data_IF_100909312980
#
_entry.id   IF_100909312980
#
_cell.length_a   1.000
_cell.length_b   1.000
_cell.length_c   1.000
_cell.angle_alpha   90.00
_cell.angle_beta   90.00
_cell.angle_gamma   90.00
#
_symmetry.space_group_name_H-M   'P 1'
#
loop_
_entity.id
_entity.type
_entity.pdbx_description
1 polymer ?
#
# COMPACT_ATOMS: atom_id res chain seq x y z
N UNK A 1 17.94 8.13 -24.40
CA UNK A 1 17.13 7.48 -23.60
C UNK A 1 15.94 8.42 -22.71
N UNK A 2 15.24 8.45 -23.02
CA UNK A 2 13.97 9.46 -22.77
C UNK A 2 13.49 9.14 -21.13
N UNK A 3 13.87 10.14 -20.65
CA UNK A 3 13.09 10.20 -19.12
C UNK A 3 11.87 10.50 -19.06
N UNK A 4 11.19 9.38 -18.44
CA UNK A 4 9.90 9.39 -18.00
C UNK A 4 9.54 10.24 -16.93
N UNK A 5 9.57 11.74 -16.88
CA UNK A 5 9.11 12.34 -15.80
C UNK A 5 7.88 12.48 -15.67
N UNK A 6 7.08 11.64 -14.84
CA UNK A 6 5.79 11.18 -14.18
C UNK A 6 5.60 12.06 -13.30
N UNK A 7 5.20 13.24 -13.51
CA UNK A 7 4.42 14.20 -12.35
C UNK A 7 3.15 13.02 -12.46
N UNK A 8 3.43 12.35 -10.87
CA UNK A 8 2.03 11.69 -10.69
C UNK A 8 1.04 12.29 -10.09
N UNK A 9 -0.43 13.03 -10.94
CA UNK A 9 -1.15 13.60 -10.28
C UNK A 9 -2.12 12.64 -10.97
N UNK A 10 -3.26 12.91 -10.14
CA UNK A 10 -5.00 12.00 -10.09
C UNK A 10 -4.64 10.97 -10.38
N UNK A 11 -5.37 10.05 -9.26
CA UNK A 11 -5.77 8.70 -9.58
C UNK A 11 -6.54 8.66 -11.48
N UNK A 12 -5.79 7.92 -12.25
CA UNK A 12 -6.29 7.19 -13.43
C UNK A 12 -4.73 7.83 -14.29
N UNK A 13 -3.57 8.10 -13.75
CA UNK A 13 -2.44 7.87 -14.35
C UNK A 13 -1.90 6.57 -14.99
N UNK A 14 -1.67 7.25 -15.90
CA UNK A 14 -0.82 5.22 -17.00
C UNK A 14 0.42 5.20 -17.01
N UNK A 15 1.44 4.34 -16.10
CA UNK A 15 2.82 4.51 -16.40
C UNK A 15 3.11 3.47 -17.70
N UNK A 16 3.60 4.20 -19.08
CA UNK A 16 3.60 3.16 -20.20
C UNK A 16 5.05 2.72 -20.30
N UNK A 17 4.93 1.47 -19.95
CA UNK A 17 6.65 0.81 -19.76
C UNK A 17 7.27 0.14 -21.38
N UNK A 18 6.55 0.52 -22.10
CA UNK A 18 6.84 0.07 -23.88
C UNK A 18 5.58 -0.99 -24.23
N UNK A 19 5.75 -2.58 -23.85
CA UNK A 19 4.69 -3.08 -24.57
C UNK A 19 3.94 -3.77 -22.73
N UNK A 20 3.60 -2.81 -21.92
CA UNK A 20 3.32 -2.95 -20.70
C UNK A 20 2.79 -1.46 -20.50
N UNK A 21 1.25 -1.52 -20.09
CA UNK A 21 0.36 -0.59 -19.29
C UNK A 21 0.09 -0.32 -17.89
N UNK A 22 0.57 0.29 -16.82
CA UNK A 22 0.11 0.04 -15.16
C UNK A 22 -0.80 1.30 -15.02
N UNK A 23 -1.95 0.80 -14.62
CA UNK A 23 -2.87 2.04 -14.70
C UNK A 23 -2.50 2.23 -12.70
N UNK A 24 -2.58 3.40 -12.38
CA UNK A 24 -2.01 4.03 -10.88
C UNK A 24 -3.52 4.27 -10.71
N UNK A 25 -3.84 3.67 -9.20
CA UNK A 25 -4.93 3.72 -8.70
C UNK A 25 -4.85 4.07 -7.50
N UNK A 26 -5.31 5.42 -6.52
CA UNK A 26 -4.71 5.98 -5.47
C UNK A 26 -6.04 5.34 -4.90
N UNK A 27 -5.66 4.69 -3.52
CA UNK A 27 -5.82 3.29 -2.53
C UNK A 27 -5.80 3.86 -1.27
N UNK A 28 -5.88 5.17 -0.54
CA UNK A 28 -6.05 5.64 0.49
C UNK A 28 -6.48 4.41 1.89
N UNK A 29 -6.06 4.54 2.81
CA UNK A 29 -6.10 3.55 4.33
C UNK A 29 -4.80 3.32 5.04
N UNK A 30 -4.31 2.56 4.80
CA UNK A 30 -2.93 2.17 5.26
C UNK A 30 -2.48 3.53 5.34
N UNK A 31 -2.24 4.43 4.49
CA UNK A 31 -1.73 5.94 4.64
C UNK A 31 -2.15 6.55 3.30
N UNK A 32 -2.28 8.17 3.22
CA UNK A 32 -2.81 8.99 3.08
C UNK A 32 -2.25 9.11 1.60
N UNK A 33 -1.37 8.60 0.94
CA UNK A 33 -0.56 8.30 -0.52
C UNK A 33 -0.47 7.09 -0.78
N UNK A 34 -1.18 6.09 -0.03
CA UNK A 34 -1.22 4.88 -0.80
C UNK A 34 -1.50 4.33 -2.21
N UNK A 35 -1.15 3.67 -3.12
CA UNK A 35 -1.36 3.49 -4.38
C UNK A 35 -1.80 2.08 -4.48
N UNK A 36 -2.12 1.29 -5.72
CA UNK A 36 -2.12 -0.13 -6.33
C UNK A 36 -1.71 0.38 -7.67
N UNK A 37 -1.04 -0.20 -8.40
CA UNK A 37 -1.13 -0.42 -10.10
C UNK A 37 -1.18 -1.73 -10.40
N UNK A 38 -2.39 -1.44 -11.44
CA UNK A 38 -2.88 -2.28 -11.90
C UNK A 38 -2.88 -2.93 -13.42
N UNK A 39 -2.25 -4.16 -14.02
CA UNK A 39 -1.77 -4.43 -15.12
C UNK A 39 -3.49 -5.12 -15.46
N UNK A 40 -4.36 -4.54 -16.18
CA UNK A 40 -5.32 -5.07 -16.63
C UNK A 40 -5.51 -5.94 -17.96
N UNK A 41 -4.49 -6.14 -18.56
CA UNK A 41 -4.20 -6.96 -19.97
C UNK A 41 -3.69 -8.62 -19.12
N UNK A 42 -3.28 -8.50 -17.97
CA UNK A 42 -2.43 -9.51 -17.01
C UNK A 42 -3.53 -9.52 -16.30
N UNK A 43 -4.05 -8.85 -15.71
CA UNK A 43 -5.16 -8.86 -14.42
C UNK A 43 -4.53 -8.72 -13.11
N UNK A 44 -3.35 -8.24 -13.00
CA UNK A 44 -2.19 -8.19 -12.05
C UNK A 44 -2.65 -7.21 -11.34
N UNK A 45 -2.51 -7.12 -10.14
CA UNK A 45 -2.50 -5.76 -9.24
C UNK A 45 -1.38 -5.79 -8.29
N UNK A 46 -0.71 -4.97 -8.35
CA UNK A 46 0.73 -4.24 -7.13
C UNK A 46 0.17 -3.70 -6.27
N UNK A 47 0.03 -4.36 -5.19
CA UNK A 47 -0.84 -3.52 -3.92
C UNK A 47 0.11 -2.79 -2.61
N UNK A 48 1.42 -2.98 -2.96
CA UNK A 48 2.35 -2.56 -2.09
C UNK A 48 1.86 -2.93 -0.89
N UNK A 49 1.57 -2.36 0.37
CA UNK A 49 1.14 -2.42 1.64
C UNK A 49 -0.52 -1.68 1.69
N UNK A 50 -1.12 -2.06 0.64
CA UNK A 50 -2.70 -1.69 0.54
C UNK A 50 -3.38 -3.09 1.25
N UNK A 51 -3.06 -4.00 0.76
CA UNK A 51 -3.04 -5.59 0.79
C UNK A 51 -2.20 -6.44 0.85
N UNK A 52 -1.80 -7.11 1.55
CA UNK A 52 -1.12 -8.72 1.57
C UNK A 52 -2.10 -9.57 2.73
N UNK A 53 -1.51 -10.67 2.62
CA UNK A 53 -2.34 -12.10 3.37
C UNK A 53 -1.28 -12.03 4.19
N UNK A 54 -2.35 -10.98 5.37
CA UNK A 54 -1.61 -10.66 6.48
C UNK A 54 -3.05 -9.82 7.01
N UNK A 55 -2.38 -9.02 8.53
CA UNK A 55 -3.52 -8.12 8.96
C UNK A 55 -3.23 -6.84 8.38
N UNK A 56 -4.16 -6.35 8.26
CA UNK A 56 -4.45 -5.01 7.26
C UNK A 56 -4.42 -4.12 8.57
N UNK A 57 -3.12 -3.16 8.29
CA UNK A 57 -2.65 -2.14 9.26
C UNK A 57 -3.38 -0.68 9.10
N UNK A 58 -4.33 -0.42 10.12
CA UNK A 58 -5.03 0.52 10.02
C UNK A 58 -4.43 1.48 11.51
N UNK A 59 -3.97 1.44 12.17
CA UNK A 59 -3.47 1.75 13.88
C UNK A 59 -2.48 3.08 13.36
N UNK A 60 -2.01 3.07 12.08
CA UNK A 60 -0.64 3.88 11.91
C UNK A 60 -1.03 5.44 11.98
N UNK A 61 -0.33 6.40 12.20
CA UNK A 61 -0.07 7.79 12.61
C UNK A 61 -1.14 8.26 11.36
N UNK A 62 -1.00 7.63 10.18
CA UNK A 62 -1.52 8.28 9.08
C UNK A 62 -2.92 7.73 8.05
N UNK A 63 -2.99 6.87 8.66
CA UNK A 63 -4.35 5.66 8.52
C UNK A 63 -5.19 6.25 9.10
N UNK A 64 -5.80 5.84 7.98
CA UNK A 64 -7.84 6.56 8.06
C UNK A 64 -8.78 5.46 7.95
N UNK A 65 -9.14 4.88 8.73
CA UNK A 65 -10.17 3.49 9.08
C UNK A 65 -11.35 3.61 7.63
N UNK A 66 -11.75 5.21 7.31
CA UNK A 66 -12.84 5.40 6.54
C UNK A 66 -12.27 5.16 5.07
N UNK A 67 -10.95 5.49 5.06
CA UNK A 67 -10.69 5.57 3.50
C UNK A 67 -10.26 4.21 3.29
N UNK A 68 -9.78 3.84 4.23
CA UNK A 68 -9.72 1.73 4.27
C UNK A 68 -10.48 0.96 3.62
N UNK A 69 -12.04 1.17 4.21
CA UNK A 69 -13.08 0.72 3.64
C UNK A 69 -13.68 0.66 2.56
N UNK A 70 -13.43 2.47 2.29
CA UNK A 70 -13.70 3.09 0.67
C UNK A 70 -12.17 1.78 -0.37
N UNK A 71 -11.45 1.83 -0.04
CA UNK A 71 -10.39 0.69 -0.90
C UNK A 71 -10.87 -0.68 -0.82
N UNK A 72 -11.40 -1.28 0.37
CA UNK A 72 -11.70 -2.52 0.49
C UNK A 72 -12.74 -3.08 -0.50
N UNK A 73 -14.00 -1.91 -0.21
CA UNK A 73 -14.91 -1.84 -1.05
C UNK A 73 -14.58 -1.76 -3.03
N UNK A 74 -13.62 -0.89 -2.79
CA UNK A 74 -13.04 -1.05 -4.60
C UNK A 74 -11.92 -2.33 -5.15
N UNK A 75 -11.36 -2.59 -4.05
CA UNK A 75 -10.86 -4.15 -4.34
C UNK A 75 -11.97 -5.23 -4.23
N UNK A 76 -12.76 -4.98 -3.78
CA UNK A 76 -13.90 -6.22 -4.33
C UNK A 76 -14.76 -6.01 -5.33
N UNK A 77 -14.96 -4.76 -5.44
CA UNK A 77 -15.33 -4.24 -7.00
C UNK A 77 -14.36 -4.90 -8.16
N UNK A 78 -13.12 -4.82 -8.14
CA UNK A 78 -12.34 -5.42 -8.98
C UNK A 78 -12.33 -6.66 -9.24
N UNK A 79 -12.70 -7.76 -7.91
CA UNK A 79 -12.37 -8.83 -8.10
C UNK A 79 -14.06 -9.48 -8.65
N UNK A 80 -15.06 -8.60 -8.46
CA UNK A 80 -16.03 -9.02 -8.93
C UNK A 80 -16.17 -8.95 -10.18
N UNK A 81 -15.67 -7.75 -11.26
CA UNK A 81 -15.74 -7.55 -12.26
C UNK A 81 -14.62 -8.86 -13.07
N UNK A 82 -14.06 -9.17 -12.72
CA UNK A 82 -13.19 -10.16 -13.02
C UNK A 82 -11.53 -9.24 -13.68
N UNK A 83 -11.45 -8.14 -13.13
CA UNK A 83 -10.28 -7.20 -13.25
C UNK A 83 -9.11 -7.86 -12.60
N UNK A 84 -8.88 -8.45 -11.75
CA UNK A 84 -7.78 -8.89 -11.19
C UNK A 84 -7.87 -10.56 -10.54
N UNK A 85 -6.83 -10.97 -10.94
CA UNK A 85 -6.35 -12.35 -10.78
C UNK A 85 -5.36 -13.05 -10.00
N UNK A 86 -4.12 -11.88 -9.78
CA UNK A 86 -3.33 -12.36 -8.97
C UNK A 86 -2.96 -11.13 -8.59
N UNK A 87 -2.49 -10.91 -6.83
CA UNK A 87 -1.99 -9.70 -6.47
C UNK A 87 -0.20 -10.40 -5.98
N UNK A 88 0.48 -9.03 -6.52
CA UNK A 88 1.57 -8.95 -5.84
C UNK A 88 1.81 -7.72 -4.73
N UNK A 89 1.44 -8.20 -3.35
CA UNK A 89 1.79 -7.45 -2.38
C UNK A 89 3.66 -7.20 -2.15
N UNK A 90 3.53 -5.74 -1.06
CA UNK A 90 4.36 -5.35 -0.89
C UNK A 90 5.36 -6.16 0.23
N UNK A 91 4.79 -7.25 0.81
CA UNK A 91 5.07 -8.20 1.74
C UNK A 91 4.19 -9.33 1.79
N UNK A 92 4.83 -10.24 2.43
CA UNK A 92 3.89 -11.62 2.06
C UNK A 92 4.16 -12.22 0.45
N UNK A 93 3.38 -13.67 0.47
CA UNK A 93 3.48 -14.11 -0.84
C UNK A 93 2.17 -13.72 -1.72
N UNK A 94 2.44 -13.85 -2.54
CA UNK A 94 1.62 -13.67 -4.19
C UNK A 94 0.28 -14.67 -3.61
N UNK A 95 -1.06 -13.68 -4.02
CA UNK A 95 -1.98 -14.73 -3.65
C UNK A 95 -2.72 -14.41 -4.81
N UNK A 96 -4.32 -14.84 -5.00
CA UNK A 96 -5.32 -14.85 -5.81
C UNK A 96 -6.26 -13.89 -5.61
N UNK A 97 -7.52 -14.05 -6.52
CA UNK A 97 -8.40 -12.71 -6.29
C UNK A 97 -9.16 -13.00 -5.04
N UNK A 98 -9.88 -14.51 -5.13
CA UNK A 98 -10.11 -15.06 -4.19
C UNK A 98 -10.12 -14.97 -2.21
N UNK A 99 -8.89 -14.67 -2.42
CA UNK A 99 -7.88 -14.57 -0.90
C UNK A 99 -8.01 -12.91 -1.10
N UNK A 100 -8.10 -12.59 -2.05
CA UNK A 100 -8.35 -10.96 -2.10
C UNK A 100 -9.59 -10.32 -1.37
N UNK A 101 -10.62 -10.78 -2.09
CA UNK A 101 -12.07 -10.98 -1.49
C UNK A 101 -12.24 -11.36 -0.28
N UNK A 102 -11.92 -12.13 0.00
CA UNK A 102 -11.83 -12.43 1.62
C UNK A 102 -10.75 -11.28 3.18
N UNK A 103 -9.84 -10.89 2.55
CA UNK A 103 -9.11 -10.34 3.61
C UNK A 103 -9.95 -8.66 3.01
N UNK A 104 -10.34 -8.14 2.13
CA UNK A 104 -10.94 -7.16 1.91
C UNK A 104 -12.49 -6.83 3.12
N UNK A 105 -13.45 -8.48 2.42
CA UNK A 105 -14.48 -8.62 3.14
C UNK A 105 -14.67 -8.55 4.45
N UNK A 106 -12.89 -9.01 4.85
CA UNK A 106 -13.44 -9.80 6.35
C UNK A 106 -13.00 -7.72 7.26
N UNK A 107 -11.97 -7.19 6.54
CA UNK A 107 -11.20 -6.08 7.33
C UNK A 107 -13.03 -5.04 7.30
N UNK A 108 -13.87 -5.11 6.43
CA UNK A 108 -15.12 -4.43 5.80
C UNK A 108 -16.10 -5.01 7.84
N UNK A 109 -16.16 -5.88 7.44
CA UNK A 109 -17.31 -6.55 8.85
C UNK A 109 -16.18 -6.61 10.38
N UNK A 110 -15.23 -6.15 10.24
CA UNK A 110 -14.33 -5.90 11.77
C UNK A 110 -13.67 -4.30 11.76
N UNK A 111 -14.44 -3.46 11.02
CA UNK A 111 -14.33 -1.83 10.73
C UNK A 111 -14.94 -0.96 11.73
N UNK A 112 -16.03 -2.23 12.70
CA UNK A 112 -16.33 -1.48 14.09
C UNK A 112 -15.66 -0.38 15.11
N UNK A 113 -16.84 -0.37 15.81
CA UNK A 113 -16.69 0.97 17.12
C UNK A 113 -15.42 0.09 18.18
N UNK A 114 -15.28 -1.31 18.56
CA UNK A 114 -14.54 -1.84 19.16
C UNK A 114 -12.98 -1.68 18.52
N UNK A 115 -13.01 -1.70 17.30
CA UNK A 115 -11.70 -1.65 16.45
C UNK A 115 -11.20 -0.40 16.37
N UNK A 116 -12.11 0.41 16.22
CA UNK A 116 -11.86 2.15 16.50
C UNK A 116 -11.28 2.23 17.67
N UNK A 117 -11.53 1.74 18.72
CA UNK A 117 -10.81 1.77 20.59
C UNK A 117 -9.34 1.64 20.40
N UNK A 118 -9.26 0.17 19.77
CA UNK A 118 -7.96 -0.58 20.13
C UNK A 118 -7.13 0.15 18.92
N UNK A 119 -7.24 0.49 18.04
CA UNK A 119 -6.74 1.16 16.64
C UNK A 119 -6.48 2.83 17.33
N UNK A 120 -7.01 3.25 18.04
CA UNK A 120 -6.82 4.42 19.06
C UNK A 120 -5.55 4.42 19.76
N UNK A 121 -5.73 3.85 20.43
CA UNK A 121 -4.59 3.23 21.77
C UNK A 121 -3.30 2.87 21.03
N UNK A 122 -3.50 1.81 19.52
CA UNK A 122 -2.42 1.46 19.21
C UNK A 122 -1.44 2.50 18.37
N UNK A 123 -2.56 3.90 17.82
CA UNK A 123 -2.05 4.77 16.77
C UNK A 123 -1.35 5.21 18.27
N UNK A 124 -1.22 5.64 19.16
CA UNK A 124 -0.98 6.77 20.40
C UNK A 124 0.39 6.09 20.92
N UNK A 125 0.48 4.88 20.77
CA UNK A 125 1.67 4.14 21.35
C UNK A 125 2.89 4.48 19.76
N UNK A 126 2.00 4.04 18.47
CA UNK A 126 2.87 3.58 17.31
C UNK A 126 4.00 5.52 17.26
N UNK A 127 2.63 6.04 17.29
CA UNK A 127 3.36 7.59 17.68
C UNK A 127 4.65 7.93 18.24
N UNK A 128 3.96 7.80 19.49
CA UNK A 128 5.39 7.80 20.59
C UNK A 128 6.66 7.09 20.56
N UNK A 129 6.77 5.74 19.72
CA UNK A 129 7.32 5.03 19.26
C UNK A 129 7.99 5.67 18.03
N UNK A 130 7.51 5.76 16.84
CA UNK A 130 7.86 6.52 15.83
C UNK A 130 8.98 7.48 16.25
N UNK A 131 8.29 8.20 16.89
CA UNK A 131 9.24 9.65 17.61
C UNK A 131 10.46 9.77 18.53
N UNK A 132 10.24 8.14 19.22
CA UNK A 132 11.45 7.92 20.05
C UNK A 132 12.76 7.43 18.69
N UNK A 133 12.25 6.32 18.31
CA UNK A 133 13.06 6.11 17.18
C UNK A 133 13.72 7.03 16.25
N UNK A 134 12.79 8.09 15.90
CA UNK A 134 13.61 8.95 15.40
C UNK A 134 14.68 9.90 16.18
N UNK A 135 14.66 9.83 17.23
CA UNK A 135 15.57 10.32 18.30
C UNK A 135 16.97 9.70 18.46
N UNK A 136 16.59 8.24 17.97
CA UNK A 136 17.57 7.27 18.38
C UNK A 136 18.93 7.56 17.26
N UNK A 137 20.66 7.69 17.64
CA UNK A 137 21.61 8.61 16.40
C UNK A 137 21.78 7.09 15.52
N UNK A 138 22.32 6.93 14.51
CA UNK A 138 22.21 6.86 13.02
C UNK A 138 23.22 5.57 13.19
N UNK A 139 23.71 4.89 14.17
CA UNK A 139 23.95 3.30 14.50
C UNK A 139 23.65 2.32 14.94
N UNK A 140 22.38 1.96 15.10
CA UNK A 140 21.81 0.64 14.92
C UNK A 140 20.59 0.82 14.11
N UNK A 141 20.91 0.27 12.60
CA UNK A 141 20.52 -0.24 11.66
C UNK A 141 19.54 -1.44 11.73
N UNK A 142 18.52 -1.80 12.44
CA UNK A 142 18.01 -2.90 12.38
C UNK A 142 16.57 -2.38 11.31
N UNK A 143 16.68 -3.41 10.20
CA UNK A 143 16.27 -3.57 8.81
C UNK A 143 14.61 -2.28 9.51
N UNK A 144 14.66 -1.45 8.63
CA UNK A 144 13.18 -0.85 8.75
C UNK A 144 13.14 -0.34 7.33
N UNK A 145 13.65 -1.12 6.01
CA UNK A 145 13.23 -0.90 4.96
C UNK A 145 12.11 -1.08 4.46
N UNK A 146 11.80 -0.05 3.69
CA UNK A 146 10.20 -0.19 3.13
C UNK A 146 9.05 0.48 4.25
N UNK A 147 8.94 1.17 4.24
CA UNK A 147 7.86 2.27 4.78
C UNK A 147 7.69 3.39 3.88
N UNK A 148 8.42 4.26 3.08
CA UNK A 148 8.78 5.53 2.60
C UNK A 148 9.81 5.43 0.98
N UNK A 149 9.48 5.51 0.18
CA UNK A 149 9.84 6.09 -1.36
C UNK A 149 9.95 4.03 -2.12
N UNK A 150 8.86 4.27 -3.01
CA UNK A 150 8.78 4.71 -4.15
C UNK A 150 9.36 6.45 -4.60
N UNK A 151 10.33 6.40 -4.31
CA UNK A 151 11.12 7.54 -4.98
C UNK A 151 12.91 7.23 -5.81
N UNK A 152 13.00 6.98 -6.86
CA UNK A 152 14.07 6.52 -7.93
C UNK A 152 15.11 7.66 -7.29
N UNK A 153 16.25 7.29 -6.94
CA UNK A 153 17.30 8.05 -6.79
C UNK A 153 17.75 8.39 -5.63
N UNK A 154 18.56 7.98 -4.69
CA UNK A 154 20.24 8.14 -4.71
C UNK A 154 20.89 7.44 -3.66
N UNK A 155 21.33 6.65 -4.98
CA UNK A 155 22.48 6.09 -4.57
C UNK A 155 23.47 5.39 -5.32
N UNK A 156 24.31 5.61 -6.75
CA UNK A 156 25.38 5.04 -6.92
C UNK A 156 26.47 6.27 -7.22
N UNK A 157 27.85 5.68 -6.43
CA UNK A 157 29.07 6.33 -7.13
C UNK A 157 29.32 7.91 -6.51
N UNK A 158 29.87 7.91 -5.29
CA UNK A 158 31.34 8.70 -5.49
C UNK A 158 31.91 7.65 -5.42
N UNK A 159 33.44 7.89 -5.96
CA UNK A 159 34.79 7.87 -6.12
C UNK A 159 35.38 6.61 -6.26
N UNK A 160 35.82 6.87 -7.51
CA UNK A 160 37.05 5.75 -8.30
C UNK A 160 36.97 4.22 -9.04
#
# INVERSE_FOLDING_TARGET
>A
MQIIKSKLTIPRDVINLGDRQLTVMHMPGHSRGSICLHDKDRKILFSGDVVYDGSLIDWLPYSRISDYVGTCERLIELVDRGLVEKVLPGHFNTFGAERLFRLASNYISKAGICHKVSTFAMRSLASLALRIFQIVPEHTTVIFCFCFNITVTKHLCDND
#
